data_IF_311544764642
#
_entry.id   IF_311544764642
#
_cell.length_a   1.000
_cell.length_b   1.000
_cell.length_c   1.000
_cell.angle_alpha   90.00
_cell.angle_beta   90.00
_cell.angle_gamma   90.00
#
_symmetry.space_group_name_H-M   'P 1'
#
loop_
_entity.id
_entity.type
_entity.pdbx_description
1 polymer ?
#
# COMPACT_ATOMS: atom_id res chain seq x y z
N UNK A 1 -9.66 6.72 53.62
CA UNK A 1 -9.64 6.34 51.29
C UNK A 1 -10.69 7.46 50.98
N UNK A 2 -9.86 8.12 49.93
CA UNK A 2 -11.02 9.03 49.52
C UNK A 2 -11.31 8.28 48.17
N UNK A 3 -12.85 8.87 48.43
CA UNK A 3 -13.63 8.18 47.22
C UNK A 3 -13.51 8.97 45.57
N UNK A 4 -14.16 7.89 45.01
CA UNK A 4 -13.83 8.06 43.62
C UNK A 4 -13.99 9.76 43.21
N UNK A 5 -15.17 9.90 43.99
CA UNK A 5 -15.49 11.65 43.33
C UNK A 5 -14.63 12.93 44.09
N UNK A 6 -13.88 12.15 45.49
CA UNK A 6 -13.00 13.37 45.82
C UNK A 6 -11.51 13.43 45.28
N UNK A 7 -10.97 11.72 44.22
CA UNK A 7 -10.07 12.26 43.58
C UNK A 7 -10.16 12.29 41.79
N UNK A 8 -11.94 12.52 41.51
CA UNK A 8 -11.57 12.63 40.09
C UNK A 8 -12.68 14.12 39.73
N UNK A 9 -13.28 14.40 41.11
CA UNK A 9 -14.04 15.86 40.65
C UNK A 9 -15.42 15.74 39.86
N UNK A 10 -15.27 14.67 38.61
CA UNK A 10 -16.30 14.80 38.00
C UNK A 10 -17.56 13.35 38.04
N UNK A 11 -19.03 13.39 37.58
CA UNK A 11 -19.63 12.74 37.19
C UNK A 11 -19.91 12.46 36.18
N UNK A 12 -19.38 11.36 35.98
CA UNK A 12 -19.62 10.34 34.72
C UNK A 12 -21.40 10.51 34.50
N UNK A 13 -21.64 10.88 32.60
CA UNK A 13 -22.31 11.41 32.55
C UNK A 13 -23.26 9.87 32.38
N UNK A 14 -24.65 9.87 32.87
CA UNK A 14 -25.56 8.41 32.39
C UNK A 14 -26.17 8.83 31.15
N UNK A 15 -26.24 8.09 30.09
CA UNK A 15 -27.08 8.39 29.16
C UNK A 15 -27.54 7.14 28.59
N UNK A 16 -28.64 7.20 28.29
CA UNK A 16 -29.62 5.85 26.90
C UNK A 16 -29.18 5.00 25.79
N UNK A 17 -28.18 6.49 24.96
CA UNK A 17 -27.43 6.04 24.13
C UNK A 17 -26.17 6.49 24.63
N UNK A 18 -25.48 5.99 23.55
CA UNK A 18 -23.81 6.46 22.99
C UNK A 18 -23.71 8.36 22.29
N UNK A 19 -23.16 9.05 22.88
CA UNK A 19 -23.09 10.20 22.41
C UNK A 19 -23.00 10.17 20.70
N UNK A 20 -23.76 11.12 20.30
CA UNK A 20 -23.39 11.03 18.57
C UNK A 20 -21.92 11.54 18.17
N UNK A 21 -21.39 12.97 19.14
CA UNK A 21 -20.40 13.01 19.13
C UNK A 21 -19.46 13.29 20.03
N UNK A 22 -18.93 12.55 20.72
CA UNK A 22 -18.35 12.76 21.71
C UNK A 22 -16.53 12.62 21.72
N UNK A 23 -16.20 13.46 22.79
CA UNK A 23 -14.84 13.93 22.68
C UNK A 23 -13.55 12.91 22.71
N UNK A 24 -12.72 13.14 22.63
CA UNK A 24 -11.46 11.90 23.07
C UNK A 24 -11.05 12.42 24.55
N UNK A 25 -11.52 10.93 25.13
CA UNK A 25 -11.22 11.20 26.68
C UNK A 25 -12.18 11.37 27.51
N UNK A 26 -13.55 11.12 26.74
CA UNK A 26 -14.97 11.42 27.09
C UNK A 26 -15.39 10.07 27.76
N UNK A 27 -15.83 9.93 28.78
CA UNK A 27 -16.67 8.51 29.57
C UNK A 27 -17.51 8.55 30.26
N UNK A 28 -18.68 7.87 29.58
CA UNK A 28 -19.92 7.90 30.08
C UNK A 28 -20.52 6.22 30.47
N UNK A 29 -21.35 6.71 30.79
CA UNK A 29 -22.34 5.33 31.49
C UNK A 29 -23.30 4.88 30.39
N UNK A 30 -23.46 4.05 29.74
CA UNK A 30 -25.17 3.72 28.82
C UNK A 30 -25.57 2.85 29.76
N UNK A 31 -26.61 3.64 29.72
CA UNK A 31 -27.39 2.99 31.12
C UNK A 31 -28.34 1.63 30.42
N UNK A 32 -28.86 1.83 28.89
CA UNK A 32 -29.33 0.75 28.67
C UNK A 32 -28.83 -0.22 27.90
N UNK A 33 -27.45 -0.57 27.96
CA UNK A 33 -26.40 -1.41 28.07
C UNK A 33 -26.14 -2.03 29.01
N UNK A 34 -26.31 -1.05 29.96
CA UNK A 34 -25.08 -1.29 31.52
C UNK A 34 -24.27 -1.55 31.51
N UNK A 35 -23.45 -0.39 30.34
CA UNK A 35 -22.05 -0.52 30.56
C UNK A 35 -21.02 1.19 30.57
N UNK A 36 -20.07 1.00 30.75
CA UNK A 36 -19.46 2.32 30.94
C UNK A 36 -18.43 2.26 30.03
N UNK A 37 -18.87 3.58 29.01
CA UNK A 37 -17.99 3.52 27.64
C UNK A 37 -16.95 4.84 27.94
N UNK A 38 -16.06 4.54 27.39
CA UNK A 38 -14.90 5.52 27.14
C UNK A 38 -14.93 5.61 25.45
N UNK A 39 -14.68 7.10 24.80
CA UNK A 39 -14.01 7.72 23.50
C UNK A 39 -12.87 7.93 23.75
N UNK A 40 -11.98 6.34 23.28
CA UNK A 40 -10.58 6.72 23.49
C UNK A 40 -9.64 6.30 22.27
N UNK A 41 -8.27 7.01 22.14
CA UNK A 41 -7.64 6.48 20.79
C UNK A 41 -7.62 4.81 20.85
N UNK A 42 -7.65 4.30 20.10
CA UNK A 42 -7.25 2.83 19.46
C UNK A 42 -6.12 2.70 18.89
N UNK A 43 -4.93 2.34 19.47
CA UNK A 43 -3.89 2.14 18.65
C UNK A 43 -3.77 1.55 16.98
N UNK A 44 -3.46 2.05 15.91
CA UNK A 44 -3.23 1.31 15.07
C UNK A 44 -2.65 -0.46 15.22
N UNK A 45 -3.16 -1.12 14.06
CA UNK A 45 -2.73 -2.24 14.09
C UNK A 45 -3.13 -3.09 12.85
N UNK A 46 -2.06 -4.31 13.13
CA UNK A 46 -2.39 -5.34 11.32
C UNK A 46 -2.68 -6.46 12.24
N UNK A 47 -3.76 -6.97 11.14
CA UNK A 47 -4.60 -7.92 11.71
C UNK A 47 -4.68 -8.79 10.65
N UNK A 48 -4.55 -10.33 10.13
CA UNK A 48 -4.71 -11.05 9.32
C UNK A 48 -5.96 -10.89 8.50
N UNK A 49 -6.07 -11.12 7.01
CA UNK A 49 -6.85 -11.05 5.98
C UNK A 49 -7.13 -12.49 5.67
N UNK A 50 -8.11 -12.59 4.88
CA UNK A 50 -8.03 -14.36 4.06
C UNK A 50 -7.05 -14.05 2.66
N UNK A 51 -6.39 -15.62 3.03
CA UNK A 51 -4.85 -15.55 1.95
C UNK A 51 -5.99 -15.85 1.03
N UNK A 52 -4.14 -15.35 -0.21
CA UNK A 52 -4.23 -15.47 -1.38
C UNK A 52 -4.84 -17.03 -2.00
N UNK A 53 -5.61 -17.29 -2.96
CA UNK A 53 -5.74 -18.56 -3.55
C UNK A 53 -3.91 -18.93 -3.78
N UNK A 54 -3.35 -18.28 -4.36
CA UNK A 54 -1.88 -18.59 -4.78
C UNK A 54 -0.68 -17.61 -4.71
N UNK A 55 0.17 -18.45 -3.74
CA UNK A 55 1.52 -17.87 -2.84
C UNK A 55 2.43 -17.21 -3.84
N UNK A 56 2.67 -15.73 -4.21
CA UNK A 56 3.62 -15.82 -5.31
C UNK A 56 4.22 -14.43 -5.17
N UNK A 57 5.05 -14.20 -5.91
CA UNK A 57 6.15 -13.02 -5.41
C UNK A 57 6.48 -12.00 -6.67
N UNK A 58 6.73 -10.92 -6.27
CA UNK A 58 7.28 -10.37 -8.02
C UNK A 58 5.75 -9.30 -8.59
N UNK A 59 4.82 -9.45 -7.75
CA UNK A 59 3.08 -9.76 -8.43
C UNK A 59 3.56 -7.91 -8.92
N UNK A 60 2.15 -7.56 -9.74
CA UNK A 60 1.54 -6.37 -9.72
C UNK A 60 0.34 -6.14 -8.67
N UNK A 61 -0.06 -5.09 -8.28
CA UNK A 61 -1.39 -5.23 -7.54
C UNK A 61 -1.65 -3.49 -7.24
N UNK A 62 -3.31 -3.55 -7.21
CA UNK A 62 -3.67 -2.43 -7.14
C UNK A 62 -5.18 -2.43 -6.27
N UNK A 63 -5.32 -1.26 -6.18
CA UNK A 63 -6.98 -1.33 -5.32
C UNK A 63 -7.37 0.94 -4.57
N UNK A 64 -8.63 0.73 -4.84
CA UNK A 64 -8.79 2.47 -4.43
C UNK A 64 -9.54 1.86 -2.30
N UNK A 65 -9.42 0.46 -2.18
CA UNK A 65 -9.67 0.49 -0.87
C UNK A 65 -9.46 -1.00 0.06
N UNK A 66 -8.58 -0.82 1.33
CA UNK A 66 -8.63 -2.26 1.93
C UNK A 66 -9.42 -3.35 1.72
N UNK A 67 -10.60 -2.98 1.45
CA UNK A 67 -11.95 -4.18 1.14
C UNK A 67 -11.95 -4.21 -0.26
N UNK A 68 -11.00 -3.94 -1.46
CA UNK A 68 -11.36 -4.03 -2.80
C UNK A 68 -10.01 -3.56 -3.45
N UNK A 69 -9.33 -5.01 -3.76
CA UNK A 69 -8.34 -5.05 -4.80
C UNK A 69 -7.97 -5.89 -5.45
N UNK A 70 -6.90 -5.92 -6.38
CA UNK A 70 -6.49 -7.28 -7.13
C UNK A 70 -5.01 -7.57 -7.37
N UNK A 71 -5.01 -8.53 -7.41
CA UNK A 71 -3.43 -8.85 -8.09
C UNK A 71 -3.48 -9.83 -8.92
N UNK A 72 -2.10 -9.61 -9.92
CA UNK A 72 -1.81 -10.52 -10.68
C UNK A 72 -0.96 -10.51 -11.26
N UNK A 73 -0.27 -11.73 -11.95
CA UNK A 73 0.84 -11.79 -12.71
C UNK A 73 1.79 -12.31 -11.33
N UNK A 74 3.17 -12.52 -11.58
CA UNK A 74 4.10 -12.41 -10.58
C UNK A 74 4.70 -13.91 -10.94
N UNK A 75 5.26 -14.73 -9.72
CA UNK A 75 6.02 -15.81 -9.97
C UNK A 75 5.72 -16.73 -9.30
N UNK A 76 5.62 -17.95 -9.16
CA UNK A 76 5.31 -18.90 -8.39
C UNK A 76 5.10 -20.60 -8.76
N UNK A 77 6.32 -20.99 -8.69
CA UNK A 77 7.86 -20.93 -8.91
C UNK A 77 7.97 -20.40 -10.61
N UNK A 78 7.24 -20.77 -11.83
CA UNK A 78 6.62 -19.92 -12.39
C UNK A 78 6.36 -19.17 -12.50
N UNK A 79 6.26 -18.03 -13.83
CA UNK A 79 5.56 -16.72 -14.09
C UNK A 79 4.51 -17.18 -14.50
N UNK A 80 3.45 -16.66 -14.30
CA UNK A 80 2.02 -16.82 -14.05
C UNK A 80 1.26 -15.20 -14.42
N UNK A 81 0.10 -15.50 -15.06
CA UNK A 81 -0.87 -14.64 -15.74
C UNK A 81 -2.03 -14.17 -14.50
N UNK A 82 -2.28 -15.16 -13.66
CA UNK A 82 -3.33 -15.44 -12.71
C UNK A 82 -3.78 -13.71 -11.74
N UNK A 83 -5.18 -13.53 -12.12
CA UNK A 83 -5.31 -12.52 -11.20
C UNK A 83 -6.23 -13.31 -10.42
N UNK A 84 -6.11 -12.49 -8.94
CA UNK A 84 -7.34 -12.53 -7.83
C UNK A 84 -7.87 -11.37 -7.61
N UNK A 85 -8.53 -11.14 -7.03
CA UNK A 85 -9.31 -9.64 -6.22
C UNK A 85 -10.25 -10.18 -4.79
N UNK A 86 -9.94 -9.43 -4.06
CA UNK A 86 -9.75 -9.12 -2.56
C UNK A 86 -10.94 -8.52 -2.39
N UNK A 87 -12.42 -8.95 -1.65
CA UNK A 87 -13.55 -8.36 -1.24
C UNK A 87 -13.89 -8.08 0.27
N UNK A 88 -12.14 -7.98 1.05
CA UNK A 88 -12.19 -7.26 2.41
C UNK A 88 -11.94 -8.59 3.49
N UNK A 89 -12.45 -10.01 2.46
CA UNK A 89 -12.21 -11.38 3.79
C UNK A 89 -11.99 -12.51 2.75
N UNK A 90 -12.17 -12.27 1.60
CA UNK A 90 -11.71 -13.86 0.65
C UNK A 90 -11.18 -13.26 -0.28
N UNK A 91 -10.17 -14.15 -1.04
CA UNK A 91 -10.04 -13.79 -2.56
C UNK A 91 -10.52 -14.48 -3.43
N UNK A 92 -10.85 -14.32 -4.97
CA UNK A 92 -11.39 -14.73 -5.88
C UNK A 92 -10.81 -14.79 -7.07
N UNK A 93 -10.62 -15.82 -7.55
CA UNK A 93 -10.00 -15.62 -9.09
C UNK A 93 -10.97 -14.81 -9.94
N UNK A 94 -9.94 -13.94 -10.73
CA UNK A 94 -10.61 -12.85 -11.91
C UNK A 94 -10.04 -13.66 -13.28
N UNK A 95 -10.14 -12.86 -14.38
CA UNK A 95 -10.02 -13.08 -16.03
C UNK A 95 -8.26 -13.07 -15.35
N UNK A 96 -7.95 -13.91 -16.21
CA UNK A 96 -6.34 -14.51 -16.30
C UNK A 96 -5.59 -13.60 -17.46
N UNK A 97 -4.52 -12.28 -17.17
CA UNK A 97 -3.87 -12.04 -18.20
C UNK A 97 -3.42 -12.98 -19.15
N UNK A 98 -3.10 -12.38 -20.41
CA UNK A 98 -2.69 -13.37 -21.79
C UNK A 98 -1.43 -13.44 -21.61
N UNK A 99 -0.73 -12.15 -20.90
CA UNK A 99 1.05 -12.57 -20.65
C UNK A 99 0.97 -13.02 -18.77
N UNK A 100 2.30 -13.39 -19.34
CA UNK A 100 2.37 -14.22 -18.02
C UNK A 100 4.33 -13.68 -17.99
N UNK A 101 4.21 -12.44 -16.31
CA UNK A 101 5.06 -11.50 -16.24
C UNK A 101 5.49 -11.62 -14.73
N UNK A 102 6.59 -11.24 -14.11
CA UNK A 102 6.78 -10.92 -13.19
C UNK A 102 7.32 -9.04 -13.18
N UNK A 103 7.29 -8.49 -11.92
CA UNK A 103 8.12 -7.24 -11.91
C UNK A 103 7.29 -5.83 -12.85
N UNK A 104 5.81 -6.25 -12.80
CA UNK A 104 5.42 -4.99 -13.87
C UNK A 104 4.76 -3.87 -12.87
N UNK A 105 4.72 -2.82 -14.06
CA UNK A 105 3.76 -1.53 -13.14
C UNK A 105 2.47 -2.08 -12.77
N UNK A 106 1.79 -0.99 -11.84
CA UNK A 106 0.39 -1.15 -11.77
C UNK A 106 0.21 -0.37 -10.97
N UNK A 107 -1.76 0.20 -11.57
CA UNK A 107 -2.60 0.97 -11.13
C UNK A 107 -3.34 1.04 -11.16
N UNK A 108 -4.43 1.42 -10.59
CA UNK A 108 -5.69 1.59 -11.07
C UNK A 108 -6.12 1.41 -9.15
N UNK A 109 -7.82 0.63 -10.00
CA UNK A 109 -8.74 0.13 -8.68
C UNK A 109 -8.94 -1.48 -8.94
N UNK A 110 -9.62 -2.25 -8.25
CA UNK A 110 -10.23 -3.41 -8.27
C UNK A 110 -10.79 -4.16 -10.25
N UNK A 111 -11.38 -3.00 -10.30
CA UNK A 111 -12.47 -3.09 -11.58
C UNK A 111 -12.00 -2.52 -12.71
N UNK A 112 -10.40 -1.54 -12.68
CA UNK A 112 -10.01 -0.94 -13.68
C UNK A 112 -8.51 -0.79 -13.29
N UNK A 113 -8.03 -2.08 -13.44
CA UNK A 113 -6.41 -2.22 -13.48
C UNK A 113 -5.65 -1.99 -14.52
N UNK A 114 -4.61 -1.10 -14.40
CA UNK A 114 -3.11 -1.25 -15.53
C UNK A 114 -2.41 -2.17 -14.99
N UNK A 115 -1.30 -2.38 -15.96
CA UNK A 115 -0.56 -3.33 -16.25
C UNK A 115 0.18 -2.84 -17.19
N UNK A 116 1.41 -2.78 -17.40
CA UNK A 116 2.91 -2.24 -17.79
C UNK A 116 4.22 -3.04 -18.06
N UNK A 117 4.70 -3.22 -18.56
CA UNK A 117 6.25 -3.84 -18.69
C UNK A 117 5.91 -5.11 -18.35
N UNK A 118 7.21 -5.48 -17.73
CA UNK A 118 7.64 -6.65 -16.68
C UNK A 118 8.81 -7.26 -17.19
N UNK A 119 8.95 -8.89 -16.30
CA UNK A 119 9.37 -9.84 -16.64
C UNK A 119 9.81 -10.70 -17.01
N UNK A 120 10.18 -11.39 -18.46
CA UNK A 120 10.98 -11.17 -19.11
C UNK A 120 10.72 -9.47 -20.20
N UNK A 121 11.69 -8.56 -19.89
CA UNK A 121 11.41 -7.44 -20.08
C UNK A 121 10.73 -7.13 -21.37
N UNK A 122 9.72 -6.24 -21.14
CA UNK A 122 8.30 -6.23 -22.25
C UNK A 122 8.22 -4.62 -22.40
N UNK A 123 7.46 -3.89 -23.42
CA UNK A 123 6.81 -2.64 -23.21
C UNK A 123 5.16 -3.09 -22.86
N UNK A 124 5.13 -4.25 -23.31
CA UNK A 124 3.29 -4.68 -23.38
C UNK A 124 2.54 -3.90 -22.28
N UNK A 125 1.62 -3.72 -22.42
CA UNK A 125 0.37 -2.69 -21.28
C UNK A 125 -0.77 -3.47 -21.81
N UNK A 126 -1.79 -4.01 -20.59
CA UNK A 126 -3.25 -4.52 -20.46
C UNK A 126 -3.76 -3.81 -19.45
N UNK A 127 -5.04 -3.49 -20.24
CA UNK A 127 -6.16 -3.03 -19.40
C UNK A 127 -7.41 -4.06 -18.42
N UNK A 128 -7.58 -4.10 -17.28
CA UNK A 128 -8.43 -4.66 -16.82
C UNK A 128 -9.93 -4.00 -16.65
N UNK A 129 -10.47 -4.86 -17.06
CA UNK A 129 -12.72 -4.14 -17.06
C UNK A 129 -13.22 -4.80 -15.67
N UNK A 130 -12.40 -5.39 -14.59
CA UNK A 130 -13.55 -5.67 -13.89
C UNK A 130 -14.03 -7.48 -14.13
N UNK A 131 -13.47 -7.87 -15.47
CA UNK A 131 -13.56 -9.50 -15.66
C UNK A 131 -12.53 -10.21 -16.59
N UNK A 132 -11.84 -9.14 -17.58
CA UNK A 132 -10.88 -9.64 -18.36
C UNK A 132 -9.73 -8.60 -18.85
N UNK A 133 -8.71 -9.35 -19.28
CA UNK A 133 -7.36 -8.65 -19.75
C UNK A 133 -7.74 -8.20 -20.89
N UNK A 134 -7.28 -6.75 -21.53
CA UNK A 134 -7.15 -6.36 -22.75
C UNK A 134 -5.88 -5.78 -23.00
N UNK A 135 -4.99 -6.45 -24.67
CA UNK A 135 -3.97 -5.66 -24.84
C UNK A 135 -3.89 -3.93 -24.94
N UNK A 136 -3.14 -3.11 -25.03
CA UNK A 136 -3.62 -1.43 -25.18
C UNK A 136 -1.78 -0.90 -25.38
N UNK A 137 -2.17 -0.27 -25.57
CA UNK A 137 -0.91 0.97 -26.47
C UNK A 137 0.27 0.80 -25.44
N UNK A 138 1.14 0.10 -26.16
CA UNK A 138 2.52 -0.47 -25.92
C UNK A 138 3.41 1.07 -24.76
N UNK A 139 4.09 0.67 -24.21
CA UNK A 139 5.28 1.52 -23.00
C UNK A 139 6.19 2.29 -24.43
N UNK A 140 6.68 3.26 -24.39
CA UNK A 140 7.68 4.07 -24.90
C UNK A 140 9.22 3.17 -25.38
N UNK A 141 9.11 2.30 -24.37
CA UNK A 141 10.42 1.07 -24.22
C UNK A 141 9.87 0.01 -23.07
N UNK A 142 10.56 -1.15 -23.54
CA UNK A 142 11.14 -2.24 -22.67
C UNK A 142 11.40 -1.85 -20.89
N UNK A 143 10.62 -2.40 -20.26
CA UNK A 143 11.07 -1.80 -18.97
C UNK A 143 10.50 -3.17 -17.69
N UNK A 144 11.11 -3.22 -16.90
CA UNK A 144 10.95 -4.17 -15.95
C UNK A 144 11.37 -3.64 -14.15
N UNK A 145 11.19 -4.51 -13.18
CA UNK A 145 12.06 -3.94 -11.72
C UNK A 145 11.47 -2.70 -11.35
N UNK A 146 10.06 -3.14 -10.99
CA UNK A 146 9.36 -1.71 -10.79
C UNK A 146 8.56 -1.90 -9.13
N UNK A 147 9.10 -2.39 -8.28
CA UNK A 147 8.71 -2.42 -7.47
C UNK A 147 7.61 -1.07 -6.67
N UNK A 148 6.30 -0.85 -7.07
CA UNK A 148 5.89 0.20 -6.73
C UNK A 148 6.12 1.76 -7.30
N UNK A 149 7.25 1.45 -8.41
CA UNK A 149 7.53 2.72 -9.26
C UNK A 149 6.04 3.45 -10.28
N UNK A 150 4.94 2.86 -9.64
CA UNK A 150 3.74 3.67 -10.55
C UNK A 150 2.77 3.99 -9.78
N UNK A 151 1.67 5.07 -10.35
CA UNK A 151 0.94 5.88 -9.31
C UNK A 151 -0.33 5.91 -10.32
N UNK A 152 -1.32 6.22 -10.08
CA UNK A 152 -2.50 6.67 -10.82
C UNK A 152 -3.37 5.92 -11.15
N UNK A 153 -4.17 6.14 -11.92
CA UNK A 153 -5.40 4.96 -12.61
C UNK A 153 -4.92 4.62 -13.58
N UNK A 154 -6.46 3.59 -14.29
CA UNK A 154 -5.94 2.95 -15.72
C UNK A 154 -6.03 4.46 -16.51
N UNK A 155 -6.49 4.86 -16.32
CA UNK A 155 -6.42 6.19 -17.76
C UNK A 155 -5.86 7.34 -17.45
N UNK A 156 -5.15 7.33 -15.82
CA UNK A 156 -4.31 8.46 -15.83
C UNK A 156 -3.46 7.86 -15.19
N UNK A 157 -2.18 7.08 -15.71
CA UNK A 157 -1.09 6.79 -14.52
C UNK A 157 0.07 6.82 -15.06
N UNK A 158 1.29 7.38 -14.45
CA UNK A 158 2.51 7.77 -13.90
C UNK A 158 3.63 6.31 -14.10
N UNK A 159 4.46 6.27 -14.35
CA UNK A 159 5.45 4.98 -13.94
C UNK A 159 6.90 5.95 -14.26
N UNK A 160 7.39 5.00 -12.97
CA UNK A 160 8.61 6.32 -12.90
C UNK A 160 10.12 5.11 -12.82
N UNK A 161 11.17 5.70 -13.49
CA UNK A 161 11.61 4.72 -13.64
C UNK A 161 12.00 3.63 -14.18
N UNK A 162 12.72 2.34 -14.06
CA UNK A 162 13.23 1.03 -13.56
C UNK A 162 14.15 0.68 -14.12
N UNK A 163 13.87 -0.51 -14.84
CA UNK A 163 15.42 -1.51 -15.53
C UNK A 163 15.48 -1.78 -16.83
N UNK A 164 15.84 -1.26 -17.86
CA UNK A 164 15.79 -1.47 -19.50
C UNK A 164 16.37 -2.20 -20.35
N UNK A 165 17.82 -2.55 -19.30
CA UNK A 165 18.61 -3.56 -20.22
C UNK A 165 19.58 -3.91 -19.03
N UNK A 166 20.53 -5.23 -19.48
CA UNK A 166 21.18 -6.07 -18.39
C UNK A 166 22.07 -4.76 -17.82
N UNK A 167 22.26 -4.63 -16.63
CA UNK A 167 23.08 -4.02 -15.82
C UNK A 167 22.34 -2.02 -15.87
N UNK A 168 21.62 -1.80 -16.36
CA UNK A 168 20.86 0.08 -16.88
C UNK A 168 19.65 0.13 -15.80
N UNK A 169 19.07 0.84 -15.13
CA UNK A 169 18.11 1.88 -14.44
C UNK A 169 18.16 2.42 -15.30
N UNK A 170 17.12 3.19 -15.70
CA UNK A 170 16.57 4.22 -16.10
C UNK A 170 15.90 5.85 -15.19
N UNK A 171 16.13 6.70 -15.00
CA UNK A 171 15.40 7.81 -14.75
C UNK A 171 14.35 8.49 -15.51
N UNK A 172 14.02 7.87 -16.89
CA UNK A 172 13.19 8.49 -17.52
C UNK A 172 11.63 7.71 -17.12
N UNK A 173 10.57 9.27 -16.85
CA UNK A 173 9.16 8.78 -17.07
C UNK A 173 8.14 8.81 -17.94
N UNK A 174 7.11 8.13 -17.68
CA UNK A 174 6.12 7.66 -18.83
C UNK A 174 4.46 7.98 -18.32
N UNK A 175 3.92 8.82 -18.91
CA UNK A 175 2.59 9.08 -18.62
C UNK A 175 1.85 8.32 -19.29
N UNK A 176 0.12 7.38 -19.13
CA UNK A 176 -0.87 7.02 -19.73
C UNK A 176 -1.67 7.87 -19.71
N UNK A 177 -2.72 8.09 -20.78
CA UNK A 177 -3.60 8.71 -21.05
C UNK A 177 -4.87 7.98 -20.99
N UNK A 178 -4.98 6.82 -20.67
CA UNK A 178 -6.08 5.89 -21.19
C UNK A 178 -5.97 5.02 -22.53
N UNK A 179 -5.00 5.46 -23.22
CA UNK A 179 -4.88 4.82 -24.78
C UNK A 179 -3.49 4.74 -25.33
N UNK A 180 -2.80 5.24 -24.66
CA UNK A 180 -1.22 5.41 -25.01
C UNK A 180 -0.29 5.80 -23.93
N UNK A 181 0.76 5.49 -24.01
CA UNK A 181 2.26 6.05 -23.45
C UNK A 181 2.53 6.87 -24.14
N UNK A 182 3.42 8.06 -23.10
CA UNK A 182 3.80 9.13 -23.91
C UNK A 182 5.31 9.44 -22.64
N UNK A 183 6.73 9.46 -23.56
CA UNK A 183 7.68 9.72 -22.02
C UNK A 183 7.45 11.54 -22.15
N UNK A 184 7.40 12.22 -20.25
CA UNK A 184 7.70 12.90 -20.20
C UNK A 184 8.77 13.49 -20.17
N UNK A 185 9.07 15.11 -20.55
CA UNK A 185 10.74 15.79 -20.64
C UNK A 185 11.33 15.62 -19.24
N UNK A 186 10.64 15.11 -18.01
CA UNK A 186 10.92 15.47 -16.79
C UNK A 186 11.57 13.79 -16.10
N UNK A 187 12.51 14.12 -15.36
CA UNK A 187 13.52 12.69 -14.59
C UNK A 187 13.26 12.58 -13.50
N UNK A 188 12.88 11.58 -13.28
CA UNK A 188 13.75 10.65 -11.98
C UNK A 188 14.60 11.72 -10.99
N UNK A 189 14.70 12.43 -10.22
CA UNK A 189 16.42 12.55 -9.60
C UNK A 189 17.54 11.75 -9.13
N UNK A 190 17.03 10.90 -9.16
CA UNK A 190 17.68 9.59 -9.24
C UNK A 190 17.69 8.44 -9.70
N UNK A 191 18.51 7.94 -10.62
CA UNK A 191 18.72 6.72 -11.28
C UNK A 191 19.03 5.90 -10.42
N UNK A 192 17.45 4.89 -10.04
CA UNK A 192 17.19 3.79 -9.09
C UNK A 192 18.58 3.64 -8.78
N UNK A 193 19.18 3.37 -7.63
CA UNK A 193 20.57 2.13 -7.75
C UNK A 193 19.65 1.40 -6.67
N UNK A 194 19.93 -0.12 -7.87
CA UNK A 194 19.38 -1.45 -7.30
C UNK A 194 18.27 -1.26 -5.64
N UNK A 195 17.69 -0.72 -6.11
CA UNK A 195 16.59 -0.77 -5.09
C UNK A 195 15.41 0.28 -5.25
N UNK A 196 14.35 0.03 -5.01
CA UNK A 196 12.66 0.02 -5.80
C UNK A 196 12.16 1.42 -4.75
N UNK A 197 12.20 2.07 -5.59
CA UNK A 197 11.04 3.19 -4.67
C UNK A 197 9.63 2.57 -4.77
N UNK A 198 8.79 2.87 -3.85
CA UNK A 198 7.43 2.42 -3.69
C UNK A 198 7.08 3.91 -3.50
N UNK A 199 6.08 3.75 -4.53
CA UNK A 199 5.05 5.08 -4.79
C UNK A 199 3.86 5.17 -4.69
N UNK A 200 3.35 6.43 -4.43
CA UNK A 200 1.38 6.15 -4.03
C UNK A 200 1.18 7.92 -4.30
N UNK A 201 -0.25 7.41 -4.86
CA UNK A 201 -1.04 8.91 -5.32
C UNK A 201 -1.73 8.62 -6.77
N UNK A 202 -1.65 9.86 -7.42
CA UNK A 202 -2.24 9.85 -8.75
C UNK A 202 -1.22 10.38 -9.47
N UNK A 203 -1.50 10.30 -11.13
CA UNK A 203 -0.52 10.84 -12.09
C UNK A 203 0.14 12.12 -11.92
N UNK A 204 -0.67 13.42 -10.97
CA UNK A 204 0.27 14.80 -10.98
C UNK A 204 0.23 14.80 -10.01
N UNK A 205 0.12 13.90 -8.67
CA UNK A 205 0.63 14.29 -7.42
C UNK A 205 0.90 12.84 -6.77
N UNK A 206 2.46 12.71 -6.25
CA UNK A 206 2.65 11.06 -5.38
C UNK A 206 3.86 11.31 -5.11
N UNK A 207 3.96 10.54 -4.27
CA UNK A 207 4.82 10.28 -3.37
C UNK A 207 5.78 9.29 -3.14
N UNK A 208 7.17 9.25 -3.60
CA UNK A 208 8.10 8.06 -3.96
C UNK A 208 9.08 7.77 -2.51
N UNK A 209 9.29 6.94 -2.26
CA UNK A 209 9.85 6.45 -1.22
C UNK A 209 10.62 5.02 -1.16
N UNK A 210 11.92 5.09 -0.45
CA UNK A 210 12.62 4.08 -0.53
C UNK A 210 14.02 4.61 -1.75
N UNK A 211 14.91 3.71 -1.85
CA UNK A 211 15.56 2.54 -1.25
C UNK A 211 16.50 3.40 -0.26
N UNK A 212 16.34 2.90 1.12
CA UNK A 212 17.16 3.54 2.40
C UNK A 212 16.02 4.40 2.54
N UNK A 213 16.39 5.65 3.43
CA UNK A 213 15.42 6.52 3.85
C UNK A 213 14.61 7.45 3.08
N UNK A 214 15.32 7.53 1.68
CA UNK A 214 14.54 8.40 0.20
C UNK A 214 13.16 8.97 0.71
N UNK A 215 12.79 10.25 0.53
CA UNK A 215 11.26 10.24 -0.13
C UNK A 215 11.06 11.58 -0.96
N UNK A 216 10.50 11.33 -1.98
CA UNK A 216 10.13 12.57 -2.90
C UNK A 216 8.83 12.64 -3.71
N UNK A 217 8.57 13.92 -3.86
CA UNK A 217 7.12 13.74 -3.93
C UNK A 217 7.08 14.70 -5.10
N UNK A 218 6.24 14.30 -6.20
CA UNK A 218 5.76 14.85 -7.54
C UNK A 218 4.22 15.63 -7.56
N UNK A 219 4.63 16.91 -7.61
CA UNK A 219 3.82 18.03 -8.30
C UNK A 219 2.57 18.52 -9.97
N UNK A 220 3.15 16.68 -10.70
CA UNK A 220 3.10 16.96 -11.57
C UNK A 220 3.55 17.80 -12.84
N UNK A 221 5.05 18.58 -12.39
CA UNK A 221 5.83 18.93 -13.26
C UNK A 221 7.10 18.62 -12.77
N UNK A 222 7.67 18.76 -11.35
CA UNK A 222 8.77 18.37 -10.65
C UNK A 222 8.83 17.72 -9.64
N UNK A 223 9.69 17.24 -9.43
CA UNK A 223 10.11 16.29 -7.91
C UNK A 223 11.05 17.43 -6.44
N UNK A 224 10.44 16.86 -5.47
CA UNK A 224 11.18 17.51 -4.28
C UNK A 224 11.26 16.74 -3.18
N UNK A 225 12.60 16.74 -2.91
CA UNK A 225 12.72 16.07 -1.19
C UNK A 225 12.25 16.63 -0.77
N UNK A 226 11.60 15.29 0.06
CA UNK A 226 10.94 15.69 1.45
C UNK A 226 11.49 15.07 2.78
N UNK A 227 10.74 15.02 3.82
CA UNK A 227 11.82 14.61 4.96
C UNK A 227 11.76 13.02 5.04
N UNK A 228 12.75 12.58 5.59
CA UNK A 228 13.20 11.00 5.23
C UNK A 228 12.61 10.21 5.76
N UNK A 229 12.46 8.73 5.55
CA UNK A 229 11.46 7.79 6.38
C UNK A 229 12.27 7.13 7.62
N UNK A 230 11.47 7.00 8.57
CA UNK A 230 11.81 7.11 10.08
C UNK A 230 12.68 5.61 10.15
N UNK A 231 12.35 4.79 8.93
CA UNK A 231 13.33 3.11 8.93
C UNK A 231 13.59 3.29 7.50
N UNK A 232 14.64 2.98 7.21
CA UNK A 232 15.04 2.71 5.75
C UNK A 232 14.28 1.39 5.55
N UNK A 233 13.89 1.51 4.24
CA UNK A 233 12.89 0.53 3.26
C UNK A 233 12.90 0.34 1.91
N UNK A 234 12.78 -0.53 1.20
CA UNK A 234 12.71 -0.80 -0.38
C UNK A 234 11.92 -1.77 -0.26
N UNK A 235 11.36 -1.26 -1.73
CA UNK A 235 10.22 -2.97 -2.45
C UNK A 235 8.86 -2.99 -1.49
N UNK A 236 8.59 -1.73 -0.78
CA UNK A 236 7.09 -2.28 0.27
C UNK A 236 5.72 -1.98 -0.65
N UNK A 237 4.82 -2.49 0.02
CA UNK A 237 3.54 -1.87 -0.63
C UNK A 237 3.44 -0.26 0.05
N UNK A 238 3.41 0.40 -1.02
CA UNK A 238 2.74 1.89 -0.25
C UNK A 238 1.49 2.16 -1.08
N UNK A 239 0.55 3.38 0.42
CA UNK A 239 -0.80 2.97 -0.29
C UNK A 239 -1.11 4.74 0.10
N UNK A 240 -2.02 5.63 -0.55
CA UNK A 240 -2.61 6.30 -0.17
C UNK A 240 -1.73 7.93 -0.89
N UNK A 241 -1.94 9.22 -0.54
CA UNK A 241 -1.56 10.42 -1.36
C UNK A 241 -0.75 10.93 -0.84
N UNK A 242 -0.31 12.20 -1.08
CA UNK A 242 0.88 12.73 -1.05
C UNK A 242 0.95 13.56 0.18
N UNK A 243 -0.28 13.98 0.63
CA UNK A 243 -0.73 14.21 1.80
C UNK A 243 -1.45 13.59 3.03
N UNK A 244 -1.06 12.35 2.85
CA UNK A 244 -0.99 11.02 3.59
C UNK A 244 -1.20 9.45 3.17
N UNK A 245 0.36 9.13 3.51
CA UNK A 245 0.07 7.82 3.41
C UNK A 245 0.75 6.65 4.05
N UNK A 246 0.65 5.08 3.52
CA UNK A 246 1.24 4.48 4.36
C UNK A 246 2.55 3.15 3.86
N UNK A 247 3.38 2.85 4.05
CA UNK A 247 4.47 2.10 3.57
C UNK A 247 4.36 0.82 4.44
N UNK A 248 4.20 -0.16 3.90
CA UNK A 248 3.91 -1.44 4.69
C UNK A 248 5.28 -2.60 4.33
N UNK A 249 5.75 -3.61 5.30
CA UNK A 249 6.58 -4.23 4.63
C UNK A 249 7.84 -3.58 3.82
N UNK A 250 8.60 -4.31 3.41
CA UNK A 250 9.54 -4.56 2.67
C UNK A 250 11.19 -4.88 3.78
N UNK A 251 12.21 -5.08 2.32
CA UNK A 251 13.28 -4.85 3.17
C UNK A 251 14.02 -3.58 3.47
N UNK A 252 14.71 -3.88 5.24
CA UNK A 252 15.65 -2.75 5.36
C UNK A 252 17.22 -2.68 5.01
N UNK A 253 17.23 -1.96 3.67
CA UNK A 253 18.55 -2.02 3.00
C UNK A 253 20.05 -2.12 4.07
N UNK A 254 19.48 -1.18 5.11
CA UNK A 254 20.77 -0.97 6.45
C UNK A 254 20.50 -1.82 7.28
N UNK A 255 19.39 -3.13 7.22
CA UNK A 255 19.17 -3.95 8.36
C UNK A 255 19.63 -5.53 7.98
N UNK A 256 19.75 -6.60 9.04
CA UNK A 256 20.16 -7.48 9.15
C UNK A 256 19.72 -8.79 8.25
N UNK A 257 18.38 -8.19 7.77
CA UNK A 257 17.31 -9.19 7.14
C UNK A 257 16.72 -8.04 5.64
N UNK A 258 16.56 -9.11 4.80
CA UNK A 258 15.95 -9.08 2.95
C UNK A 258 14.57 -8.89 3.54
N UNK A 259 14.18 -9.06 4.83
CA UNK A 259 12.40 -8.65 4.84
C UNK A 259 11.66 -7.94 6.18
N UNK A 260 11.15 -7.12 6.12
CA UNK A 260 10.68 -6.43 7.16
C UNK A 260 9.16 -6.37 7.77
N UNK A 261 8.87 -6.02 8.43
CA UNK A 261 7.21 -5.73 8.89
C UNK A 261 7.08 -4.68 9.23
N UNK A 262 7.82 -3.36 8.94
CA UNK A 262 7.70 -1.98 9.55
C UNK A 262 6.84 -1.59 8.44
N UNK A 263 5.73 -0.73 9.51
CA UNK A 263 4.92 0.18 9.16
C UNK A 263 5.11 1.41 9.24
N UNK A 264 5.42 2.17 8.53
CA UNK A 264 5.38 3.30 8.65
C UNK A 264 4.14 4.59 7.93
N UNK A 265 4.21 5.45 8.18
CA UNK A 265 2.94 6.68 7.82
C UNK A 265 3.53 7.86 7.55
N UNK A 266 2.62 8.79 6.62
CA UNK A 266 3.08 10.14 6.07
C UNK A 266 2.32 10.99 6.64
N UNK A 267 2.34 12.03 7.14
CA UNK A 267 1.35 13.08 7.94
C UNK A 267 1.24 14.65 6.87
N UNK A 268 1.67 13.98 5.77
CA UNK A 268 2.18 15.12 4.96
C UNK A 268 3.44 15.94 4.64
N UNK A 269 4.14 15.87 5.99
CA UNK A 269 4.93 17.01 6.61
C UNK A 269 6.50 15.54 6.98
N UNK A 270 5.84 14.43 7.39
CA UNK A 270 6.68 14.01 8.28
C UNK A 270 6.57 11.58 8.00
N UNK A 271 7.24 11.56 8.23
CA UNK A 271 7.78 9.61 8.30
C UNK A 271 7.37 9.52 9.77
N UNK A 272 6.93 8.83 10.27
CA UNK A 272 6.84 8.14 11.47
C UNK A 272 6.40 6.43 11.97
N UNK A 273 7.09 5.56 12.29
CA UNK A 273 6.91 4.43 12.69
C UNK A 273 5.48 4.02 13.48
N UNK A 274 5.04 3.47 12.73
CA UNK A 274 3.65 3.05 13.30
C UNK A 274 3.92 1.76 14.33
N UNK A 275 3.07 2.12 15.72
CA UNK A 275 3.15 0.69 16.47
C UNK A 275 2.69 -0.50 16.21
N UNK A 276 1.71 -0.40 14.95
CA UNK A 276 1.70 -1.94 14.12
C UNK A 276 2.27 -2.39 13.40
N UNK A 277 2.48 -3.38 13.15
CA UNK A 277 3.28 -3.89 12.48
C UNK A 277 3.30 -5.32 11.89
N UNK A 278 3.46 -5.99 10.80
CA UNK A 278 3.62 -7.19 10.30
C UNK A 278 3.44 -8.14 10.80
N UNK A 279 3.12 -9.21 11.27
CA UNK A 279 3.38 -10.62 11.71
C UNK A 279 4.01 -11.45 10.84
N UNK A 280 4.21 -11.15 9.41
CA UNK A 280 4.78 -11.89 8.55
C UNK A 280 6.06 -11.03 7.64
N UNK A 281 7.04 -10.47 8.34
CA UNK A 281 8.12 -9.61 7.56
C UNK A 281 8.20 -10.16 6.57
N UNK A 282 8.14 -9.52 5.03
CA UNK A 282 8.01 -9.86 3.40
C UNK A 282 9.09 -8.70 3.12
N UNK A 283 8.71 -9.25 1.28
CA UNK A 283 9.50 -8.26 0.51
C UNK A 283 8.79 -8.68 -0.52
N UNK A 284 8.76 -7.96 -1.63
CA UNK A 284 8.49 -8.01 -3.18
C UNK A 284 6.46 -8.66 -2.99
N UNK A 285 5.97 -7.55 -1.98
CA UNK A 285 4.48 -7.85 -1.81
C UNK A 285 3.99 -6.64 -2.41
N UNK A 286 2.49 -6.58 -2.54
CA UNK A 286 1.79 -5.64 -3.22
C UNK A 286 0.62 -5.33 -2.18
N UNK A 287 -0.15 -4.09 -2.24
CA UNK A 287 -1.27 -3.53 -1.27
C UNK A 287 -2.03 -2.44 -2.10
N UNK A 288 -3.09 -2.60 -1.53
CA UNK A 288 -4.37 -1.44 -1.66
C UNK A 288 -5.05 -1.01 -0.77
N UNK A 289 -5.42 0.23 -0.57
CA UNK A 289 -6.39 1.26 0.19
C UNK A 289 -5.78 2.54 0.35
N UNK A 290 -5.75 3.05 1.35
CA UNK A 290 -5.49 4.56 1.76
C UNK A 290 -4.85 4.54 2.97
N UNK A 291 -4.21 5.46 3.44
CA UNK A 291 -3.54 5.86 4.45
C UNK A 291 -3.74 5.41 6.19
N UNK A 292 -4.76 5.19 5.86
CA UNK A 292 -5.71 4.62 7.61
C UNK A 292 -6.40 3.17 7.07
N UNK A 293 -6.67 2.78 6.32
CA UNK A 293 -7.19 1.43 6.22
C UNK A 293 -6.52 1.14 4.30
N UNK A 294 -5.47 0.15 4.58
CA UNK A 294 -5.04 -0.74 3.75
C UNK A 294 -4.77 -2.24 3.54
N UNK A 295 -4.42 -2.94 3.08
CA UNK A 295 -3.48 -3.84 3.23
C UNK A 295 -2.34 -4.42 2.72
N UNK A 296 -1.49 -5.33 2.62
CA UNK A 296 -0.13 -5.99 2.40
C UNK A 296 -0.86 -7.80 2.05
N UNK A 297 -0.26 -8.06 0.41
CA UNK A 297 -0.68 -9.44 0.11
C UNK A 297 0.30 -9.96 -0.20
N UNK A 298 0.81 -11.31 -0.31
CA UNK A 298 1.39 -12.07 -1.12
C UNK A 298 2.76 -11.75 -0.93
N UNK A 299 3.94 -12.03 -1.79
CA UNK A 299 5.62 -11.33 -1.49
C UNK A 299 6.16 -13.35 -1.06
N UNK A 300 7.51 -12.76 -0.11
CA UNK A 300 8.28 -13.58 0.04
C UNK A 300 8.17 -13.27 1.30
N UNK A 301 8.80 -14.52 2.17
CA UNK A 301 9.77 -14.17 3.42
C UNK A 301 10.90 -14.83 2.98
N UNK A 302 11.84 -15.47 4.56
CA UNK A 302 13.17 -16.39 4.38
C UNK A 302 12.72 -17.54 4.10
N UNK A 303 11.90 -18.16 3.87
CA UNK A 303 11.39 -19.45 3.95
C UNK A 303 10.63 -19.79 2.49
N UNK A 304 9.69 -19.25 2.11
CA UNK A 304 8.81 -19.18 0.64
C UNK A 304 7.97 -18.12 0.36
N UNK A 305 7.47 -17.99 -1.07
CA UNK A 305 6.51 -17.39 -1.56
C UNK A 305 5.19 -17.35 -0.18
N UNK A 306 4.69 -15.99 0.09
CA UNK A 306 3.44 -16.07 1.13
C UNK A 306 2.14 -16.17 0.33
N UNK A 307 1.05 -16.91 0.76
CA UNK A 307 -0.41 -16.38 0.30
C UNK A 307 -1.01 -15.31 1.15
N UNK A 308 -0.37 -15.09 2.48
CA UNK A 308 -0.85 -14.45 3.66
C UNK A 308 -0.67 -12.82 3.12
N UNK A 309 -2.24 -12.57 4.12
CA UNK A 309 -2.88 -11.20 3.60
C UNK A 309 -2.96 -10.67 4.55
N UNK A 310 -2.54 -9.36 5.40
CA UNK A 310 -2.77 -8.77 6.61
C UNK A 310 -3.24 -7.21 6.25
N UNK A 311 -3.90 -6.79 7.20
CA UNK A 311 -4.75 -5.33 7.16
C UNK A 311 -4.67 -4.56 7.72
N UNK A 312 -4.25 -3.18 7.63
CA UNK A 312 -3.67 -2.36 8.34
C UNK A 312 -4.93 -1.52 8.59
N UNK A 313 -5.00 -1.29 10.28
CA UNK A 313 -5.56 0.19 10.49
C UNK A 313 -5.28 0.99 11.07
N UNK A 314 -5.07 2.36 10.80
CA UNK A 314 -4.79 3.19 11.33
C UNK A 314 -5.16 3.75 12.83
N UNK A 315 -4.11 3.90 13.50
CA UNK A 315 -5.26 4.68 15.30
C UNK A 315 -6.26 5.29 14.80
N UNK A 316 -7.33 5.52 15.62
CA UNK A 316 -8.39 5.83 15.58
C UNK A 316 -9.13 6.09 16.81
N UNK A 317 -9.81 7.08 17.17
CA UNK A 317 -10.63 7.32 18.23
C UNK A 317 -12.00 6.65 18.16
N UNK A 318 -12.33 5.91 18.85
CA UNK A 318 -13.16 4.82 19.07
C UNK A 318 -14.22 4.73 20.80
N UNK A 319 -15.35 4.43 20.75
CA UNK A 319 -16.07 4.04 21.12
C UNK A 319 -15.68 2.57 21.76
N UNK A 320 -14.50 2.92 23.19
CA UNK A 320 -14.80 1.35 23.65
C UNK A 320 -15.52 0.66 25.06
N UNK A 321 -15.78 -0.22 25.67
CA UNK A 321 -16.08 -0.76 26.79
C UNK A 321 -15.19 -0.87 27.58
N UNK A 322 -15.54 0.19 28.61
CA UNK A 322 -14.10 0.14 29.74
C UNK A 322 -14.60 -1.26 31.10
N UNK A 323 -13.89 -2.19 30.81
CA UNK A 323 -13.92 -3.11 32.01
C UNK A 323 -12.70 -2.44 33.26
N UNK A 324 -13.48 -2.91 34.19
CA UNK A 324 -12.68 -2.90 35.76
C UNK A 324 -11.84 -4.50 35.48
N UNK A 325 -10.32 -4.12 35.39
CA UNK A 325 -10.11 -5.56 36.06
C UNK A 325 -9.85 -5.91 37.50
#
# INVERSE_FOLDING_TARGET
MATYRELHGVRVNVVSSNPSNPKEGEVWYNSTLGQLKGYVLAPATMSSGGNCNTGRTQLGGTGAAQTSGIIFGGETPSLTGVTEEYDGTSWTNGGTCPATKSDMHSSGTQTAALWGGGSPLSAETYEYDGSSWTDTGNMPFSNRDTFGGSCGTQTAALQVGGFINPGNYTNVMCEYNGSSWSNIPQTFPSAPKTGTFSTAGIQTACISAGPSTDSIEWDGSSWTTTNNLATGNAASAHQGTVSSSVLMTGPNPDGPTNYGGVVQTWDGTSWSNSPASASNPRSQAVGSGTATAAYVAAGRDASDVLTATEEFDAAAVATKTLTTS
#
